data_IF_996889173087
#
_entry.id   IF_996889173087
#
_cell.length_a   1.000
_cell.length_b   1.000
_cell.length_c   1.000
_cell.angle_alpha   90.00
_cell.angle_beta   90.00
_cell.angle_gamma   90.00
#
_symmetry.space_group_name_H-M   'P 1'
#
loop_
_entity.id
_entity.type
_entity.pdbx_description
1 polymer ?
#
# COMPACT_ATOMS: atom_id res chain seq x y z
N UNK A 1 -14.49 -28.23 -3.11
CA UNK A 1 -12.57 -27.78 -2.71
C UNK A 1 -12.58 -26.88 -1.87
N UNK A 2 -11.53 -26.31 -1.20
CA UNK A 2 -11.14 -25.34 -0.24
C UNK A 2 -10.66 -24.55 -0.87
N UNK A 3 -10.83 -23.61 -1.28
CA UNK A 3 -10.33 -22.16 -1.95
C UNK A 3 -8.87 -22.01 -0.88
N UNK A 4 -7.51 -22.05 -1.24
CA UNK A 4 -6.13 -22.20 -0.45
C UNK A 4 -6.47 -20.56 -0.02
N UNK A 5 -6.28 -20.37 0.87
CA UNK A 5 -5.92 -19.32 1.17
C UNK A 5 -4.74 -17.98 1.01
N UNK A 6 -4.52 -17.06 0.66
CA UNK A 6 -3.45 -16.18 0.51
C UNK A 6 -2.66 -16.82 1.53
N UNK A 7 -1.17 -17.02 1.41
CA UNK A 7 -0.46 -17.04 2.10
C UNK A 7 0.79 -16.55 2.04
N UNK A 8 1.96 -16.81 3.37
CA UNK A 8 2.73 -15.54 3.95
C UNK A 8 3.47 -15.60 2.88
N UNK A 9 3.76 -16.27 1.45
CA UNK A 9 4.79 -15.87 0.74
C UNK A 9 4.00 -15.42 -0.55
N UNK A 10 2.71 -15.80 -1.00
CA UNK A 10 1.72 -14.57 -1.69
C UNK A 10 1.86 -13.37 -1.09
N UNK A 11 1.74 -13.03 -0.31
CA UNK A 11 2.13 -11.62 0.53
C UNK A 11 3.27 -11.07 -0.14
N UNK A 12 4.31 -11.83 0.45
CA UNK A 12 5.91 -11.59 0.16
C UNK A 12 6.10 -10.89 -1.55
N UNK A 13 5.30 -11.52 -2.26
CA UNK A 13 4.64 -11.51 -3.79
C UNK A 13 4.29 -10.33 -3.90
N UNK A 14 3.20 -10.51 -3.49
CA UNK A 14 2.40 -9.07 -3.71
C UNK A 14 2.91 -7.70 -3.33
N UNK A 15 4.11 -7.69 -1.87
CA UNK A 15 4.06 -6.73 -1.51
C UNK A 15 5.51 -6.09 -2.15
N UNK A 16 6.14 -7.24 -3.13
CA UNK A 16 7.35 -6.64 -3.05
C UNK A 16 7.53 -6.16 -4.76
N UNK A 17 7.74 -5.30 -5.16
CA UNK A 17 8.49 -4.31 -5.69
C UNK A 17 8.98 -3.24 -6.49
N UNK A 18 10.40 -3.61 -6.75
CA UNK A 18 11.86 -3.15 -6.89
C UNK A 18 11.65 -1.66 -7.81
N UNK A 19 12.60 -1.24 -8.00
CA UNK A 19 12.33 -0.19 -9.21
C UNK A 19 12.85 -0.68 -10.36
N UNK A 20 12.09 -0.39 -11.09
CA UNK A 20 12.32 -0.89 -12.14
C UNK A 20 11.74 -2.18 -12.92
N UNK A 21 10.94 -2.40 -12.22
CA UNK A 21 9.58 -4.05 -12.16
C UNK A 21 8.29 -3.70 -12.33
N UNK A 22 7.63 -4.01 -13.34
CA UNK A 22 6.33 -3.56 -13.33
C UNK A 22 5.50 -4.30 -12.36
N UNK A 23 4.33 -3.20 -12.23
CA UNK A 23 3.32 -4.03 -10.99
C UNK A 23 2.77 -5.06 -11.43
N UNK A 24 1.96 -5.93 -10.60
CA UNK A 24 1.54 -6.76 -10.49
C UNK A 24 -0.04 -6.93 -11.93
N UNK A 25 0.17 -7.94 -12.74
CA UNK A 25 -0.87 -7.61 -13.65
C UNK A 25 -2.47 -7.83 -12.96
N UNK A 26 -3.68 -7.13 -13.94
CA UNK A 26 -4.91 -7.52 -13.42
C UNK A 26 -5.47 -9.06 -13.40
N UNK A 27 -5.10 -9.97 -14.17
CA UNK A 27 -5.54 -11.15 -13.76
C UNK A 27 -4.63 -11.49 -12.37
N UNK A 28 -3.40 -11.41 -12.01
CA UNK A 28 -2.59 -11.60 -10.56
C UNK A 28 -3.22 -11.29 -9.26
N UNK A 29 -3.65 -10.05 -9.75
CA UNK A 29 -4.69 -9.34 -8.49
C UNK A 29 -5.94 -9.98 -7.96
N UNK A 30 -6.69 -10.62 -9.46
CA UNK A 30 -7.81 -10.70 -9.37
C UNK A 30 -7.75 -12.52 -8.47
N UNK A 31 -6.26 -12.80 -8.67
CA UNK A 31 -6.21 -14.21 -8.24
C UNK A 31 -6.45 -14.14 -6.57
N UNK A 32 -6.08 -13.19 -6.09
CA UNK A 32 -5.46 -12.93 -4.45
C UNK A 32 -6.43 -12.05 -3.85
N UNK A 33 -7.25 -11.44 -4.51
CA UNK A 33 -8.38 -9.85 -4.41
C UNK A 33 -9.65 -10.98 -4.51
N UNK A 34 -10.65 -10.17 -3.74
CA UNK A 34 -12.32 -10.38 -4.10
C UNK A 34 -12.19 -9.14 -4.91
N UNK A 35 -13.43 -9.46 -5.62
CA UNK A 35 -14.20 -8.90 -6.42
C UNK A 35 -14.82 -7.71 -5.53
N UNK A 36 -15.03 -8.07 -4.73
CA UNK A 36 -15.54 -6.86 -3.88
C UNK A 36 -15.00 -6.10 -2.99
N UNK A 37 -13.37 -6.43 -2.90
CA UNK A 37 -12.56 -6.05 -1.87
C UNK A 37 -12.81 -4.01 -1.58
N UNK A 38 -12.77 -4.04 -0.38
CA UNK A 38 -12.88 -2.83 -0.24
C UNK A 38 -11.78 -2.24 0.33
N UNK A 39 -10.89 -0.82 -0.10
CA UNK A 39 -9.76 -0.71 -0.25
C UNK A 39 -9.86 0.62 0.65
N UNK A 40 -9.17 0.90 1.32
CA UNK A 40 -8.72 1.98 2.19
C UNK A 40 -7.32 2.57 2.80
N UNK A 41 -7.39 3.92 2.50
CA UNK A 41 -5.70 4.43 2.45
C UNK A 41 -6.19 6.03 3.30
N UNK A 42 -4.93 6.66 3.56
CA UNK A 42 -5.24 8.21 4.31
C UNK A 42 -6.12 8.84 3.60
N UNK A 43 -5.96 8.75 2.20
CA UNK A 43 -6.57 9.66 1.16
C UNK A 43 -7.83 9.15 0.29
N UNK A 44 -7.81 7.93 0.63
CA UNK A 44 -9.08 7.47 0.00
C UNK A 44 -9.64 5.93 -0.12
N UNK A 45 -10.97 6.42 -0.34
CA UNK A 45 -11.80 4.67 0.42
C UNK A 45 -12.40 4.53 -1.28
N UNK A 46 -12.11 3.46 -1.67
CA UNK A 46 -12.41 2.36 -3.14
C UNK A 46 -12.92 0.79 -2.69
N UNK A 47 -14.19 0.69 -3.60
CA UNK A 47 -14.89 -0.18 -3.46
C UNK A 47 -15.10 -1.03 -4.65
N UNK A 48 -14.55 -2.34 -4.85
CA UNK A 48 -14.21 -3.53 -6.06
C UNK A 48 -12.69 -2.82 -6.71
N UNK A 49 -12.63 -4.00 -6.97
CA UNK A 49 -11.09 -4.66 -7.28
C UNK A 49 -10.76 -4.26 -8.36
N UNK A 50 -11.43 -3.93 -9.90
CA UNK A 50 -11.33 -2.62 -10.83
C UNK A 50 -11.65 -1.50 -10.00
N UNK A 51 -11.95 -0.81 -9.17
CA UNK A 51 -11.19 0.71 -8.63
C UNK A 51 -10.36 0.65 -7.71
N UNK A 52 -9.57 -0.63 -6.88
CA UNK A 52 -8.41 -0.63 -6.47
C UNK A 52 -7.23 -0.72 -7.68
N UNK A 53 -7.51 -1.51 -8.51
CA UNK A 53 -6.37 -1.76 -9.57
C UNK A 53 -6.15 -0.29 -10.23
N UNK A 54 -7.35 0.62 -10.42
CA UNK A 54 -7.03 1.79 -11.34
C UNK A 54 -6.51 2.67 -10.30
N UNK A 55 -6.62 2.90 -8.89
CA UNK A 55 -6.31 3.54 -8.36
C UNK A 55 -4.51 2.83 -8.13
N UNK A 56 -4.09 1.62 -7.85
CA UNK A 56 -2.64 1.41 -8.02
C UNK A 56 -1.97 1.79 -9.44
N UNK A 57 -2.85 1.84 -10.50
CA UNK A 57 -2.25 2.19 -11.82
C UNK A 57 -2.22 4.06 -11.99
N UNK A 58 -2.81 4.95 -11.63
CA UNK A 58 -3.09 5.87 -11.22
C UNK A 58 -1.34 6.10 -10.61
N UNK A 59 -1.58 6.01 -9.29
CA UNK A 59 0.03 6.09 -8.78
C UNK A 59 1.29 5.68 -9.15
N UNK A 60 1.33 4.49 -9.97
CA UNK A 60 2.32 4.22 -10.94
C UNK A 60 2.78 5.12 -12.19
N UNK A 61 1.45 5.75 -12.78
CA UNK A 61 2.02 6.47 -14.05
C UNK A 61 1.90 8.03 -13.50
N UNK A 62 1.84 8.22 -12.42
CA UNK A 62 2.28 9.81 -11.74
C UNK A 62 3.61 10.08 -11.49
N UNK A 63 4.11 8.62 -10.96
CA UNK A 63 5.53 8.33 -10.29
C UNK A 63 6.67 8.22 -11.71
N UNK A 64 7.87 9.16 -11.66
CA UNK A 64 8.73 8.17 -12.44
C UNK A 64 9.37 6.85 -12.27
N UNK A 65 9.20 6.35 -11.09
CA UNK A 65 9.20 5.05 -10.65
C UNK A 65 8.70 4.34 -8.97
N UNK A 66 8.54 3.59 -8.74
CA UNK A 66 8.02 3.08 -7.92
C UNK A 66 8.67 2.43 -6.86
N UNK A 67 8.61 1.92 -5.81
CA UNK A 67 9.41 0.69 -5.08
C UNK A 67 8.12 0.59 -4.26
N UNK A 68 8.19 -1.11 -3.88
CA UNK A 68 7.36 -1.68 -2.23
C UNK A 68 8.45 -2.88 -1.75
N UNK A 69 9.40 -2.46 -0.76
CA UNK A 69 9.79 -3.75 -0.24
C UNK A 69 8.75 -3.68 1.43
N UNK A 70 8.40 -5.45 1.50
CA UNK A 70 8.00 -5.99 2.40
C UNK A 70 9.35 -6.03 3.87
N UNK A 71 9.07 -5.90 4.71
CA UNK A 71 10.13 -6.31 6.41
C UNK A 71 9.57 -7.04 6.75
N UNK A 72 8.16 -7.47 7.35
CA UNK A 72 7.42 -8.29 8.16
C UNK A 72 6.35 -9.18 7.44
N UNK A 73 5.37 -10.28 7.91
CA UNK A 73 4.28 -10.67 7.81
C UNK A 73 3.34 -11.10 8.85
N UNK A 74 2.35 -10.67 9.33
CA UNK A 74 2.43 -11.82 10.51
C UNK A 74 0.54 -12.36 10.37
N UNK A 75 0.14 -13.42 10.17
CA UNK A 75 -1.39 -13.67 9.54
C UNK A 75 -1.92 -14.28 11.07
N UNK A 76 -2.46 -14.30 11.62
CA UNK A 76 -3.93 -14.52 12.76
C UNK A 76 -5.11 -14.67 12.16
N UNK A 77 -5.60 -15.83 11.70
CA UNK A 77 -6.25 -16.40 11.79
C UNK A 77 -7.23 -15.58 10.51
N UNK A 78 -8.29 -15.03 9.98
CA UNK A 78 -8.44 -14.38 9.14
C UNK A 78 -7.84 -12.58 8.87
N UNK A 79 -7.00 -12.59 9.35
CA UNK A 79 -6.30 -11.36 9.47
C UNK A 79 -4.93 -11.01 9.53
N UNK A 80 -4.40 -10.54 8.03
CA UNK A 80 -3.03 -10.60 7.84
C UNK A 80 -2.42 -8.97 8.05
N UNK A 81 -0.99 -8.64 8.51
CA UNK A 81 -0.38 -7.48 8.71
C UNK A 81 0.76 -7.78 7.70
N UNK A 82 0.83 -6.57 6.95
CA UNK A 82 2.31 -6.83 6.36
C UNK A 82 3.08 -5.10 6.67
N UNK A 83 4.68 -5.37 6.64
CA UNK A 83 5.15 -4.18 7.16
C UNK A 83 5.92 -4.00 5.65
N UNK A 84 5.92 -2.48 5.66
CA UNK A 84 6.66 -2.40 4.27
C UNK A 84 7.05 -0.97 4.10
N UNK A 85 8.04 -0.69 3.44
CA UNK A 85 8.63 0.59 2.97
C UNK A 85 8.48 0.40 1.49
N UNK A 86 7.27 2.06 1.35
CA UNK A 86 7.28 2.15 -0.40
C UNK A 86 8.36 3.83 -0.71
N UNK A 87 8.75 3.30 -2.21
CA UNK A 87 9.60 5.07 -2.77
C UNK A 87 8.52 5.23 -3.43
N UNK A 88 8.48 6.67 -3.42
CA UNK A 88 7.83 7.38 -5.12
C UNK A 88 9.04 8.04 -5.67
N UNK A 89 9.53 7.78 -6.76
CA UNK A 89 10.45 9.02 -7.37
C UNK A 89 9.40 9.62 -8.56
N UNK A 90 9.54 11.01 -8.03
CA UNK A 90 8.78 12.07 -8.23
C UNK A 90 9.04 13.20 -8.86
N UNK A 91 9.92 13.75 -10.50
CA UNK A 91 10.12 14.89 -10.63
C UNK A 91 11.86 14.60 -10.31
N UNK A 92 12.65 13.72 -10.22
CA UNK A 92 14.30 13.35 -9.64
C UNK A 92 14.22 13.55 -8.28
N UNK A 93 12.96 13.73 -7.40
CA UNK A 93 13.18 13.21 -5.76
C UNK A 93 12.32 12.21 -5.43
N UNK A 94 13.02 11.57 -4.56
CA UNK A 94 12.15 10.34 -3.73
C UNK A 94 11.70 10.60 -2.54
N UNK A 95 10.62 10.27 -2.48
CA UNK A 95 9.60 9.99 -1.42
C UNK A 95 9.45 8.59 -0.47
N UNK A 96 9.97 8.46 0.87
CA UNK A 96 10.07 7.09 1.22
C UNK A 96 9.03 7.14 2.17
N UNK A 97 7.86 6.03 2.17
CA UNK A 97 6.80 5.83 3.40
C UNK A 97 6.83 4.48 3.82
N UNK A 98 6.86 4.87 5.06
CA UNK A 98 7.22 3.29 5.98
C UNK A 98 5.38 3.49 6.66
N UNK A 99 5.20 1.92 6.30
CA UNK A 99 3.54 1.79 6.31
C UNK A 99 3.12 0.05 6.69
N UNK A 100 2.07 -0.10 7.23
CA UNK A 100 1.80 -1.56 7.56
C UNK A 100 0.33 -1.66 6.76
N UNK A 101 -0.14 -2.36 6.17
CA UNK A 101 -1.56 -3.22 5.68
C UNK A 101 -1.86 -3.97 6.90
N UNK A 102 -3.42 -3.49 6.60
CA UNK A 102 -4.28 -4.84 7.66
C UNK A 102 -5.03 -5.15 6.39
N UNK A 103 -5.47 -6.30 6.07
CA UNK A 103 -6.25 -7.22 5.49
C UNK A 103 -6.87 -8.50 5.87
N UNK A 104 -8.14 -8.77 5.72
CA UNK A 104 -8.86 -9.53 6.04
C UNK A 104 -9.44 -10.20 4.60
N UNK A 105 -9.51 -11.65 5.14
CA UNK A 105 -9.33 -12.61 4.13
C UNK A 105 -11.04 -13.43 4.40
N UNK A 106 -11.70 -13.35 2.97
CA UNK A 106 -13.17 -14.09 3.27
C UNK A 106 -12.80 -15.49 3.39
N UNK A 107 -14.22 -15.93 2.96
CA UNK A 107 -14.69 -17.60 3.35
C UNK A 107 -13.72 -17.81 2.06
N UNK A 108 -13.69 -17.77 0.67
CA UNK A 108 -13.36 -17.96 -0.29
C UNK A 108 -11.41 -17.89 -0.18
N UNK A 109 -11.06 -17.38 0.71
CA UNK A 109 -9.45 -17.25 1.05
C UNK A 109 -8.91 -15.85 0.10
N UNK A 110 -9.20 -15.08 -0.12
CA UNK A 110 -9.27 -13.93 -1.08
C UNK A 110 -9.48 -13.01 0.02
N UNK A 111 -8.52 -11.78 -0.38
CA UNK A 111 -8.51 -10.88 0.37
C UNK A 111 -9.96 -9.61 0.61
N UNK A 112 -10.50 -9.26 1.16
CA UNK A 112 -11.95 -8.62 0.97
C UNK A 112 -11.67 -7.47 1.76
N UNK A 113 -10.96 -7.07 2.09
CA UNK A 113 -10.54 -5.63 2.62
C UNK A 113 -8.81 -5.44 2.78
N UNK A 114 -8.80 -4.77 2.66
CA UNK A 114 -6.85 -4.07 2.47
C UNK A 114 -7.01 -2.14 2.73
N UNK A 115 -6.50 -2.29 4.01
CA UNK A 115 -6.24 -1.06 4.63
C UNK A 115 -5.21 -0.82 4.74
N UNK A 116 -4.34 0.44 4.51
CA UNK A 116 -2.91 0.69 4.50
C UNK A 116 -2.96 1.79 5.54
N UNK A 117 -2.02 2.25 6.51
CA UNK A 117 -1.60 2.98 7.73
C UNK A 117 -0.50 3.54 7.46
N UNK A 118 -0.05 4.72 7.27
CA UNK A 118 1.14 5.37 6.93
C UNK A 118 0.85 6.34 7.13
N UNK A 119 1.89 7.48 7.14
CA UNK A 119 1.89 8.59 7.66
C UNK A 119 1.97 9.06 6.30
N UNK A 120 0.94 10.15 5.59
CA UNK A 120 0.78 10.35 4.37
C UNK A 120 1.22 12.32 4.11
N UNK A 121 1.75 12.92 5.70
CA UNK A 121 1.72 14.43 5.50
C UNK A 121 3.55 14.09 5.73
N UNK A 122 4.43 13.99 6.90
CA UNK A 122 5.49 14.00 6.88
C UNK A 122 6.59 13.90 5.73
N UNK A 123 6.29 12.75 5.11
CA UNK A 123 7.69 12.02 4.25
C UNK A 123 6.89 12.89 2.80
N UNK A 124 5.72 13.36 2.30
CA UNK A 124 5.07 13.93 1.87
C UNK A 124 5.56 15.84 2.01
N UNK A 125 5.43 16.52 2.66
CA UNK A 125 5.81 17.85 2.80
C UNK A 125 7.59 18.09 3.72
N UNK A 126 7.84 17.36 4.19
CA UNK A 126 9.02 17.08 5.57
C UNK A 126 10.28 17.57 4.02
N UNK A 127 10.23 16.22 3.19
CA UNK A 127 11.35 17.22 1.99
C UNK A 127 11.62 18.24 1.30
N UNK A 128 10.31 18.76 1.13
CA UNK A 128 9.91 20.04 0.63
C UNK A 128 10.18 21.22 1.46
N UNK A 129 10.96 22.45 0.70
CA UNK A 129 11.67 23.51 1.32
C UNK A 129 10.69 24.07 2.38
N UNK A 130 10.42 24.79 3.08
CA UNK A 130 8.98 25.42 3.64
C UNK A 130 8.48 24.77 4.15
N UNK A 131 7.47 23.87 3.25
CA UNK A 131 6.80 22.91 3.26
C UNK A 131 7.05 22.15 4.47
N UNK A 132 8.01 21.44 4.44
CA UNK A 132 8.23 20.97 5.95
C UNK A 132 8.63 21.32 6.80
N UNK A 133 8.94 22.59 6.94
CA UNK A 133 9.27 23.47 8.26
C UNK A 133 7.71 23.85 8.72
N UNK A 134 7.11 24.05 8.00
CA UNK A 134 5.51 24.47 8.43
C UNK A 134 4.91 23.38 9.09
N UNK A 135 5.15 22.12 8.39
CA UNK A 135 4.50 20.44 8.88
C UNK A 135 5.39 20.02 10.12
N UNK A 136 6.48 20.30 10.04
CA UNK A 136 6.95 20.30 11.12
C UNK A 136 6.84 21.01 12.42
N UNK A 137 6.71 22.21 12.38
CA UNK A 137 6.11 23.51 13.35
C UNK A 137 4.54 23.28 13.84
N UNK A 138 4.08 22.61 13.11
CA UNK A 138 2.54 22.72 13.24
C UNK A 138 2.63 21.28 14.07
N UNK A 139 2.84 20.14 14.07
CA UNK A 139 3.54 18.81 14.28
C UNK A 139 4.25 19.02 16.09
N UNK A 140 5.25 19.73 16.16
CA UNK A 140 5.29 20.42 17.13
C UNK A 140 4.42 21.60 18.08
N UNK A 141 3.95 21.92 17.60
CA UNK A 141 2.70 23.74 18.20
C UNK A 141 1.90 22.88 19.10
N UNK A 142 1.43 21.52 18.11
CA UNK A 142 -0.60 21.33 18.69
C UNK A 142 -0.33 19.79 18.79
N UNK A 143 0.73 18.87 18.43
CA UNK A 143 0.65 17.36 18.50
C UNK A 143 1.53 16.93 19.45
N UNK A 144 2.56 17.04 19.57
CA UNK A 144 3.44 17.29 20.99
C UNK A 144 3.89 18.54 21.78
#
# INVERSE_FOLDING_TARGET
>A
MMNEKVSSNDLQELFTKPYGVAAPSKDKWAKFYDQNVIFIDPTQEKSGLNAYIDAQDKLVKRCDDVFLETHAIAITGSIGFVEWTMGLKIMGKEFIYPGTTRLVFGDNGKIKNHRDYFDFCGPTFGPVPILGSITRWIYSRFIL
#
